data_IF_960092235636
#
_entry.id   IF_960092235636
#
_cell.length_a   1.000
_cell.length_b   1.000
_cell.length_c   1.000
_cell.angle_alpha   90.00
_cell.angle_beta   90.00
_cell.angle_gamma   90.00
#
_symmetry.space_group_name_H-M   'P 1'
#
loop_
_entity.id
_entity.type
_entity.pdbx_description
1 polymer ?
#
# COMPACT_ATOMS: atom_id res chain seq x y z
N UNK A 1 -20.50 -33.40 -60.71
CA UNK A 1 -19.55 -33.91 -59.68
C UNK A 1 -19.36 -32.55 -58.70
N UNK A 2 -19.08 -33.39 -57.47
CA UNK A 2 -19.36 -32.34 -56.01
C UNK A 2 -18.48 -31.22 -55.81
N UNK A 3 -18.81 -30.25 -55.54
CA UNK A 3 -17.90 -28.75 -54.98
C UNK A 3 -17.56 -29.43 -53.61
N UNK A 4 -16.23 -28.85 -53.63
CA UNK A 4 -14.78 -29.01 -52.16
C UNK A 4 -14.91 -27.43 -51.62
N UNK A 5 -15.93 -27.36 -50.93
CA UNK A 5 -15.60 -26.36 -49.56
C UNK A 5 -14.54 -26.60 -49.15
N UNK A 6 -13.18 -25.93 -48.84
CA UNK A 6 -12.16 -26.34 -47.80
C UNK A 6 -12.19 -25.07 -46.70
N UNK A 7 -12.40 -25.95 -45.37
CA UNK A 7 -12.21 -25.65 -44.03
C UNK A 7 -11.14 -24.50 -43.78
N UNK A 8 -11.28 -22.99 -43.58
CA UNK A 8 -10.65 -22.19 -42.78
C UNK A 8 -10.54 -22.44 -41.68
N UNK A 9 -9.55 -23.45 -40.84
CA UNK A 9 -9.45 -23.79 -39.30
C UNK A 9 -9.03 -22.10 -39.07
N UNK A 10 -9.52 -21.29 -38.55
CA UNK A 10 -8.90 -20.11 -37.25
C UNK A 10 -8.78 -20.45 -35.66
N UNK A 11 -7.54 -20.82 -35.83
CA UNK A 11 -7.26 -21.10 -34.70
C UNK A 11 -6.85 -20.34 -33.23
N UNK A 12 -7.98 -19.99 -32.81
CA UNK A 12 -8.52 -19.11 -31.81
C UNK A 12 -6.86 -18.74 -30.91
N UNK A 13 -6.08 -18.09 -31.02
CA UNK A 13 -5.13 -18.26 -29.44
C UNK A 13 -5.41 -17.26 -28.40
N UNK A 14 -5.70 -18.12 -27.70
CA UNK A 14 -6.69 -17.00 -26.65
C UNK A 14 -5.37 -17.10 -25.45
N UNK A 15 -4.98 -16.15 -25.44
CA UNK A 15 -3.63 -15.32 -24.55
C UNK A 15 -4.52 -15.56 -23.00
N UNK A 16 -3.81 -16.73 -22.33
CA UNK A 16 -4.66 -16.14 -20.80
C UNK A 16 -3.58 -15.55 -20.16
N UNK A 17 -4.47 -14.57 -19.99
CA UNK A 17 -3.94 -13.09 -18.94
C UNK A 17 -4.10 -14.17 -17.94
N UNK A 18 -2.56 -14.34 -17.25
CA UNK A 18 -2.47 -14.75 -15.86
C UNK A 18 -2.53 -13.43 -15.04
N UNK A 19 -3.65 -13.36 -14.29
CA UNK A 19 -3.75 -12.47 -13.05
C UNK A 19 -3.46 -13.11 -11.93
N UNK A 20 -1.87 -12.66 -10.62
CA UNK A 20 -1.26 -13.10 -9.76
C UNK A 20 -2.84 -12.97 -8.67
N UNK A 21 -2.41 -14.36 -8.30
CA UNK A 21 -3.60 -14.41 -7.40
C UNK A 21 -2.93 -13.60 -6.10
N UNK A 22 -3.71 -12.66 -5.50
CA UNK A 22 -3.79 -11.72 -4.48
C UNK A 22 -3.99 -12.64 -2.73
N UNK A 23 -2.74 -12.53 -1.80
CA UNK A 23 -2.93 -13.48 -1.06
C UNK A 23 -2.99 -12.55 -0.04
N UNK A 24 -4.49 -12.49 0.81
CA UNK A 24 -4.18 -11.82 2.23
C UNK A 24 -3.16 -11.84 3.30
N UNK A 25 -2.26 -11.19 3.64
CA UNK A 25 -1.36 -11.08 4.53
C UNK A 25 -0.03 -11.12 3.34
N UNK A 26 -0.01 -10.87 2.31
CA UNK A 26 0.92 -10.65 1.36
C UNK A 26 1.38 -9.37 1.17
N UNK A 27 3.09 -9.17 1.56
CA UNK A 27 4.00 -7.95 1.53
C UNK A 27 3.26 -6.93 0.29
N UNK A 28 3.22 -5.89 -0.02
CA UNK A 28 3.41 -5.52 -0.79
C UNK A 28 4.94 -4.25 -1.23
N UNK A 29 5.05 -4.35 -1.55
CA UNK A 29 6.72 -3.60 -1.94
C UNK A 29 6.30 -2.66 -2.99
N UNK A 30 7.51 -1.41 -2.80
CA UNK A 30 7.26 -0.45 -3.73
C UNK A 30 6.48 0.91 -3.89
N UNK A 31 5.86 0.84 -2.48
CA UNK A 31 4.65 1.59 -1.97
C UNK A 31 5.41 2.74 -1.30
N UNK A 32 5.24 3.80 -1.29
CA UNK A 32 5.48 5.20 -0.95
C UNK A 32 4.72 5.68 0.00
N UNK A 33 5.52 5.89 1.34
CA UNK A 33 5.22 6.43 2.46
C UNK A 33 4.95 7.90 2.47
N UNK A 34 3.90 8.50 2.43
CA UNK A 34 3.76 10.26 2.37
C UNK A 34 3.50 10.51 3.99
N UNK A 35 4.37 11.30 4.28
CA UNK A 35 3.92 12.32 5.79
C UNK A 35 3.57 14.19 5.23
N UNK A 36 2.70 14.24 5.79
CA UNK A 36 2.54 15.40 5.58
C UNK A 36 2.03 16.40 7.08
N UNK A 37 1.99 17.81 7.14
CA UNK A 37 1.43 18.52 8.10
C UNK A 37 0.17 18.53 7.93
N UNK A 38 -0.94 18.27 8.87
CA UNK A 38 -2.24 18.29 8.84
C UNK A 38 -2.83 19.15 9.79
N UNK A 39 -3.73 20.91 8.88
CA UNK A 39 -4.04 20.61 8.20
C UNK A 39 -2.94 21.55 6.93
N UNK A 40 -2.55 21.76 5.78
CA UNK A 40 -2.00 22.50 4.98
C UNK A 40 -0.92 22.36 4.62
N UNK A 41 -0.03 21.42 4.93
CA UNK A 41 1.25 20.92 4.86
C UNK A 41 1.21 19.81 3.69
N UNK A 42 2.40 20.23 2.35
CA UNK A 42 2.52 19.72 0.96
C UNK A 42 3.37 17.84 1.82
N UNK A 43 2.67 17.06 1.26
CA UNK A 43 2.94 15.51 1.67
C UNK A 43 4.57 15.56 1.70
N UNK A 44 5.52 15.09 1.80
CA UNK A 44 7.15 14.78 1.49
C UNK A 44 6.81 12.98 1.43
N UNK A 45 7.19 12.32 0.42
CA UNK A 45 8.02 10.81 0.60
C UNK A 45 9.03 10.75 1.53
N UNK A 46 8.51 9.79 2.63
CA UNK A 46 9.80 9.62 3.77
C UNK A 46 10.28 8.01 3.59
N UNK A 47 9.71 7.04 2.82
CA UNK A 47 9.94 6.05 2.54
C UNK A 47 9.36 5.72 1.77
N UNK A 48 9.94 3.98 1.50
CA UNK A 48 9.24 3.26 -0.08
C UNK A 48 9.30 1.50 0.95
N UNK A 49 8.07 0.92 0.80
CA UNK A 49 8.24 -0.24 1.24
C UNK A 49 9.47 -0.93 0.16
N UNK A 50 10.04 -1.85 1.25
CA UNK A 50 11.35 -2.92 0.96
C UNK A 50 10.07 -4.49 0.42
N UNK A 51 11.10 -5.24 -0.14
CA UNK A 51 10.49 -6.69 -0.66
C UNK A 51 9.39 -7.39 0.29
N UNK A 52 9.41 -6.88 1.94
CA UNK A 52 8.60 -7.85 2.72
C UNK A 52 7.40 -6.60 3.43
N UNK A 53 7.43 -5.41 2.32
CA UNK A 53 6.20 -4.47 2.56
C UNK A 53 6.82 -3.56 3.88
N UNK A 54 8.06 -3.53 4.40
CA UNK A 54 8.07 -2.78 5.32
C UNK A 54 8.83 -1.60 5.24
N UNK A 55 8.83 -0.71 6.15
CA UNK A 55 9.54 0.45 6.11
C UNK A 55 9.84 0.84 7.58
N UNK A 56 10.72 1.77 7.40
CA UNK A 56 11.33 2.72 8.63
C UNK A 56 11.84 3.84 8.24
N UNK A 57 11.07 4.99 8.50
CA UNK A 57 12.03 6.35 8.24
C UNK A 57 12.10 7.64 9.61
N UNK A 58 12.89 8.21 9.38
CA UNK A 58 13.30 9.24 10.72
C UNK A 58 12.70 10.56 9.78
N UNK A 59 11.60 11.34 10.33
CA UNK A 59 11.33 12.84 10.46
C UNK A 59 11.87 14.00 10.88
N UNK A 60 12.54 14.75 10.69
CA UNK A 60 12.74 16.14 11.72
C UNK A 60 10.96 16.70 11.20
N UNK A 61 10.34 17.06 12.04
CA UNK A 61 9.35 17.89 11.81
C UNK A 61 8.68 18.93 12.83
N UNK A 62 8.10 20.04 12.87
CA UNK A 62 7.73 20.76 13.77
C UNK A 62 6.61 20.52 15.03
N UNK A 63 6.68 21.39 15.76
CA UNK A 63 5.00 20.79 16.44
C UNK A 63 4.01 21.12 15.49
N UNK A 64 3.14 19.77 15.66
CA UNK A 64 1.54 20.06 14.74
C UNK A 64 1.09 19.05 14.83
N UNK A 65 -0.08 18.27 14.25
CA UNK A 65 -0.81 17.61 13.57
C UNK A 65 0.00 17.12 12.36
N UNK A 66 -0.28 15.80 12.10
CA UNK A 66 0.52 15.44 10.76
C UNK A 66 -0.14 13.87 10.27
N UNK A 67 -0.71 13.85 8.96
CA UNK A 67 -1.09 12.98 8.43
C UNK A 67 -0.01 11.89 7.61
N UNK A 68 -0.32 10.61 7.60
CA UNK A 68 0.26 9.75 6.98
C UNK A 68 -0.21 8.81 5.95
N UNK A 69 -0.05 8.81 4.98
CA UNK A 69 -0.82 8.21 3.74
C UNK A 69 0.02 7.36 2.25
N UNK A 70 -0.12 6.56 1.97
CA UNK A 70 0.25 5.64 0.51
C UNK A 70 0.16 5.66 -0.63
N UNK A 71 0.48 5.85 -1.52
CA UNK A 71 0.51 5.97 -3.13
C UNK A 71 1.69 4.70 -3.20
N UNK A 72 0.81 4.04 -4.51
CA UNK A 72 1.91 2.75 -5.17
C UNK A 72 2.99 3.95 -6.02
N UNK A 73 4.01 3.23 -6.56
CA UNK A 73 5.28 3.97 -7.21
C UNK A 73 4.45 4.38 -8.43
N UNK A 74 4.52 5.04 -9.42
CA UNK A 74 4.24 5.68 -10.82
C UNK A 74 3.92 4.16 -11.72
N UNK A 75 4.31 3.32 -11.93
CA UNK A 75 5.33 2.17 -12.83
C UNK A 75 4.42 1.21 -11.76
N UNK A 76 3.30 0.67 -11.27
CA UNK A 76 3.10 -0.13 -9.97
C UNK A 76 1.31 0.06 -9.79
N UNK A 77 0.77 -1.07 -10.15
CA UNK A 77 -0.55 -0.44 -9.47
C UNK A 77 -0.87 -1.36 -8.69
N UNK A 78 -1.72 -0.40 -7.68
CA UNK A 78 -1.75 -1.06 -6.36
C UNK A 78 -3.08 -2.09 -5.90
N UNK A 79 -3.20 -2.54 -5.09
CA UNK A 79 -4.11 -3.58 -4.85
C UNK A 79 -5.29 -2.91 -3.84
N UNK A 80 -6.65 -2.71 -4.62
CA UNK A 80 -7.41 -2.51 -4.35
C UNK A 80 -7.63 -2.28 -2.66
N UNK A 81 -7.20 -3.57 -1.80
CA UNK A 81 -7.57 -4.03 -0.30
C UNK A 81 -6.13 -3.74 0.09
N UNK A 82 -5.27 -2.72 0.13
CA UNK A 82 -3.72 -2.69 0.64
C UNK A 82 -4.25 -1.94 2.18
N UNK A 83 -3.66 -1.96 3.13
CA UNK A 83 -3.40 -1.44 4.04
C UNK A 83 -2.17 -1.31 5.04
N UNK A 84 -1.76 -0.05 5.66
CA UNK A 84 -1.13 -0.01 6.16
C UNK A 84 -1.32 -0.23 7.50
N UNK A 85 0.01 -0.76 8.27
CA UNK A 85 0.35 -1.31 9.73
C UNK A 85 1.48 0.44 9.94
N UNK A 86 0.88 1.37 10.54
CA UNK A 86 1.57 2.05 11.09
C UNK A 86 2.06 2.00 12.45
N UNK A 87 3.27 2.38 12.85
CA UNK A 87 3.61 2.92 14.46
C UNK A 87 4.22 4.26 14.55
N UNK A 88 4.44 5.41 15.02
CA UNK A 88 5.15 5.82 15.37
C UNK A 88 5.43 6.38 16.50
N UNK A 89 6.69 6.50 16.70
CA UNK A 89 7.95 5.97 18.01
C UNK A 89 7.58 5.16 18.95
N UNK A 90 7.19 3.85 18.08
CA UNK A 90 7.04 2.58 18.90
C UNK A 90 5.25 2.34 19.14
N UNK A 91 4.73 3.44 19.15
CA UNK A 91 2.99 3.27 19.08
C UNK A 91 2.29 3.30 17.97
N UNK A 92 1.39 2.37 18.14
CA UNK A 92 0.28 1.83 16.84
C UNK A 92 -0.23 2.71 16.49
N UNK A 93 -0.60 3.80 15.48
CA UNK A 93 -1.32 4.48 14.87
C UNK A 93 -2.45 3.98 14.36
N UNK A 94 -4.12 4.25 14.30
CA UNK A 94 -5.13 3.40 13.52
C UNK A 94 -5.57 4.41 12.21
N UNK A 95 -5.66 4.22 11.89
CA UNK A 95 -6.72 5.30 10.40
C UNK A 95 -7.97 5.58 10.91
N UNK A 96 -8.25 6.83 10.54
CA UNK A 96 -9.57 7.60 10.42
C UNK A 96 -10.61 6.93 10.07
N UNK A 97 -12.21 6.97 9.52
CA UNK A 97 -13.07 6.49 9.08
C UNK A 97 -12.59 6.19 7.51
N UNK A 98 -11.48 7.40 7.15
CA UNK A 98 -11.78 7.94 5.77
C UNK A 98 -10.10 7.36 5.08
N UNK A 99 -9.25 6.20 6.00
CA UNK A 99 -8.04 5.38 5.76
C UNK A 99 -6.65 6.25 6.29
N UNK A 100 -6.86 7.52 6.79
CA UNK A 100 -5.78 8.39 6.89
C UNK A 100 -5.39 8.56 8.29
N UNK A 101 -3.95 8.04 8.47
CA UNK A 101 -3.67 7.97 9.88
C UNK A 101 -2.73 9.31 10.35
N UNK A 102 -3.63 9.78 11.56
CA UNK A 102 -3.14 10.93 12.03
C UNK A 102 -2.54 10.72 13.65
N UNK A 103 -1.31 12.03 13.93
CA UNK A 103 -0.40 11.66 14.87
C UNK A 103 -0.45 13.22 14.96
N UNK A 104 -0.33 13.73 16.89
CA UNK A 104 0.24 14.71 17.34
C UNK A 104 1.84 14.77 17.22
N UNK A 105 2.24 15.78 16.84
CA UNK A 105 3.71 16.21 17.42
C UNK A 105 3.95 17.36 18.74
N UNK A 106 4.09 16.37 19.69
CA UNK A 106 4.62 17.88 21.20
C UNK A 106 5.07 18.93 21.15
N UNK A 107 6.55 18.72 20.30
CA UNK A 107 7.78 19.55 20.80
C UNK A 107 8.39 20.37 19.62
N UNK A 108 8.52 21.99 19.70
CA UNK A 108 9.33 22.46 18.63
C UNK A 108 9.89 22.53 17.19
N UNK A 109 10.36 21.50 17.48
CA UNK A 109 11.12 20.70 16.33
C UNK A 109 11.40 19.51 17.17
N UNK A 110 10.75 17.94 17.02
CA UNK A 110 10.74 16.93 16.81
C UNK A 110 11.47 15.87 15.61
N UNK A 111 11.98 14.70 15.91
CA UNK A 111 12.29 13.66 15.14
C UNK A 111 11.53 12.84 15.35
N UNK A 112 10.89 11.93 14.85
CA UNK A 112 9.31 10.94 14.88
C UNK A 112 9.99 9.73 13.37
N UNK A 113 10.31 8.75 14.75
CA UNK A 113 10.15 7.37 13.81
C UNK A 113 8.89 6.97 13.51
N UNK A 114 8.79 6.92 11.96
CA UNK A 114 7.89 6.01 11.56
C UNK A 114 8.24 4.59 10.89
N UNK A 115 7.63 3.86 11.29
CA UNK A 115 7.71 2.09 11.10
C UNK A 115 6.74 1.16 11.03
N UNK A 116 6.45 0.61 9.90
CA UNK A 116 5.46 -0.10 9.53
C UNK A 116 5.86 -1.48 8.66
N UNK A 117 4.28 -1.81 8.10
CA UNK A 117 4.27 -3.05 6.73
C UNK A 117 2.63 -2.32 6.11
N UNK A 118 3.14 -2.48 4.71
CA UNK A 118 2.27 -2.32 3.90
C UNK A 118 1.68 -3.91 2.94
N UNK A 119 0.85 -4.22 3.83
CA UNK A 119 0.60 -5.46 3.12
C UNK A 119 -1.73 -5.72 2.55
N UNK A 120 -1.56 -6.74 2.15
CA UNK A 120 -2.99 -6.92 1.14
C UNK A 120 -3.75 -7.57 2.62
N UNK A 121 -4.78 -6.84 2.48
CA UNK A 121 -6.21 -7.70 3.73
C UNK A 121 -7.30 -8.51 2.97
N UNK A 122 -7.68 -9.10 3.38
CA UNK A 122 -9.30 -9.57 2.76
C UNK A 122 -10.17 -8.62 2.87
N UNK A 123 -11.49 -9.13 1.93
CA UNK A 123 -12.17 -8.46 1.76
C UNK A 123 -13.41 -8.15 2.78
N UNK A 124 -12.98 -8.82 4.26
CA UNK A 124 -12.87 -8.17 5.54
C UNK A 124 -12.46 -7.64 6.82
N UNK A 125 -10.92 -7.29 6.02
CA UNK A 125 -10.07 -6.29 7.00
C UNK A 125 -9.34 -7.91 7.79
N UNK A 126 -9.54 -8.94 7.59
CA UNK A 126 -8.50 -9.71 7.83
C UNK A 126 -7.29 -9.78 7.24
N UNK A 127 -6.08 -9.83 8.30
CA UNK A 127 -4.87 -10.38 7.94
C UNK A 127 -5.31 -12.27 7.94
N UNK A 128 -5.09 -13.01 6.65
CA UNK A 128 -4.50 -14.69 6.82
C UNK A 128 -3.46 -14.93 8.11
N UNK A 129 -3.66 -15.34 9.56
CA UNK A 129 -2.68 -15.36 10.41
C UNK A 129 -2.75 -15.32 12.00
N UNK A 130 -4.51 -14.43 12.06
CA UNK A 130 -5.26 -14.76 13.62
C UNK A 130 -4.94 -16.11 13.44
N UNK A 131 -4.25 -17.08 14.71
CA UNK A 131 -4.20 -18.56 14.98
C UNK A 131 -5.98 -18.45 15.89
N UNK A 132 -6.70 -19.20 15.28
CA UNK A 132 -8.46 -20.13 16.23
C UNK A 132 -7.59 -20.34 17.37
#
# INVERSE_FOLDING_TARGET
MTSRFRLIALIGLALAVSGAAINPGEPIPGVDIYLGKNPGGSPIVVATSDREGRFSARARVERGEYAVSTACAPRQTCPPNRQLTLTVDGRSVRPDARGVYLFPVGGSLGTVMLSGRVEIFDRWGRQNGAPR
#
